data_IF_435997738340
#
_entry.id   IF_435997738340
#
_cell.length_a   1.000
_cell.length_b   1.000
_cell.length_c   1.000
_cell.angle_alpha   90.00
_cell.angle_beta   90.00
_cell.angle_gamma   90.00
#
_symmetry.space_group_name_H-M   'P 1'
#
loop_
_entity.id
_entity.type
_entity.pdbx_description
1 polymer ?
#
# COMPACT_ATOMS: atom_id res chain seq x y z
N UNK A 1 -12.68 -13.93 9.89
CA UNK A 1 -12.48 -13.38 8.73
C UNK A 1 -11.61 -12.38 9.07
N UNK A 2 -10.91 -12.50 7.91
CA UNK A 2 -9.61 -11.45 7.49
C UNK A 2 -10.26 -10.54 6.88
N UNK A 3 -9.72 -9.41 7.02
CA UNK A 3 -9.57 -7.91 7.14
C UNK A 3 -8.91 -7.23 6.08
N UNK A 4 -9.15 -6.54 5.02
CA UNK A 4 -7.77 -6.07 4.63
C UNK A 4 -7.30 -4.44 5.23
N UNK A 5 -6.53 -4.47 6.05
CA UNK A 5 -6.20 -3.04 6.30
C UNK A 5 -5.35 -2.60 5.60
N UNK A 6 -5.80 -1.47 5.68
CA UNK A 6 -5.34 0.16 4.89
C UNK A 6 -3.75 0.49 6.21
N UNK A 7 -4.85 0.67 7.40
CA UNK A 7 -3.56 1.20 8.44
C UNK A 7 -2.42 0.39 8.46
N UNK A 8 -2.35 -1.03 8.24
CA UNK A 8 -1.31 -1.82 8.13
C UNK A 8 -0.16 -1.05 7.14
N UNK A 9 -0.75 -1.21 5.79
CA UNK A 9 0.14 -0.75 4.87
C UNK A 9 0.70 0.53 5.23
N UNK A 10 -0.25 1.36 6.14
CA UNK A 10 0.49 2.80 6.14
C UNK A 10 1.50 2.83 7.38
N UNK A 11 1.26 2.31 8.19
CA UNK A 11 2.76 2.34 9.05
C UNK A 11 3.50 1.32 8.48
N UNK A 12 3.32 0.29 8.00
CA UNK A 12 4.75 -0.44 7.61
C UNK A 12 5.45 0.68 6.70
N UNK A 13 4.63 1.27 5.51
CA UNK A 13 5.67 2.38 4.52
C UNK A 13 6.22 3.18 5.40
N UNK A 14 5.22 3.60 6.48
CA UNK A 14 6.17 4.66 7.63
C UNK A 14 7.00 3.68 8.05
N UNK A 15 7.33 2.83 8.81
CA UNK A 15 8.00 2.18 9.19
C UNK A 15 9.43 1.91 8.53
N UNK A 16 8.91 1.95 7.13
CA UNK A 16 10.22 1.74 5.95
C UNK A 16 11.01 2.91 5.51
N UNK A 17 10.45 3.95 6.00
CA UNK A 17 10.92 5.52 6.08
C UNK A 17 10.30 5.97 4.34
N UNK A 18 9.21 5.44 4.40
CA UNK A 18 9.00 5.51 2.67
C UNK A 18 7.52 6.79 2.55
N UNK A 19 8.35 7.70 1.78
CA UNK A 19 6.99 8.66 1.38
C UNK A 19 6.13 7.90 0.39
N UNK A 20 5.04 8.46 0.63
CA UNK A 20 3.68 8.42 -0.46
C UNK A 20 4.11 8.79 -1.64
N UNK A 21 4.50 9.84 -2.23
CA UNK A 21 5.46 9.81 -3.90
C UNK A 21 6.11 8.69 -4.25
N UNK A 22 6.95 8.26 -3.57
CA UNK A 22 7.64 7.09 -3.29
C UNK A 22 7.22 5.79 -3.58
N UNK A 23 5.98 5.52 -2.78
CA UNK A 23 5.28 4.28 -3.35
C UNK A 23 4.73 4.69 -4.05
N UNK A 24 3.65 5.48 -4.40
CA UNK A 24 2.82 5.84 -5.67
C UNK A 24 4.01 5.40 -7.37
N UNK A 25 5.49 6.01 -6.74
CA UNK A 25 6.08 6.07 -8.38
C UNK A 25 6.28 4.61 -8.51
N UNK A 26 6.55 3.43 -7.27
CA UNK A 26 6.85 2.21 -7.51
C UNK A 26 5.83 1.54 -7.95
N UNK A 27 3.96 1.73 -7.68
CA UNK A 27 3.01 1.34 -8.29
C UNK A 27 2.55 2.05 -9.35
N UNK A 28 3.49 2.87 -10.06
CA UNK A 28 3.18 3.68 -11.62
C UNK A 28 2.40 4.43 -11.97
N UNK A 29 2.03 5.26 -10.58
CA UNK A 29 1.37 6.03 -10.14
C UNK A 29 2.08 7.77 -10.15
N UNK A 30 1.75 8.81 -10.61
CA UNK A 30 2.16 10.15 -10.95
C UNK A 30 2.24 10.68 -9.89
N UNK A 31 1.47 10.82 -9.07
CA UNK A 31 1.01 11.97 -7.90
C UNK A 31 1.11 10.71 -6.34
N UNK A 32 1.11 11.38 -5.04
CA UNK A 32 1.36 10.83 -4.05
C UNK A 32 -0.19 11.22 -3.54
N UNK A 33 -1.32 11.74 -3.96
CA UNK A 33 -2.59 12.37 -3.75
C UNK A 33 -3.42 10.75 -4.49
N UNK A 34 -2.87 10.14 -5.81
CA UNK A 34 -3.40 8.82 -5.71
C UNK A 34 -3.13 7.94 -4.81
N UNK A 35 -1.91 7.95 -4.45
CA UNK A 35 -1.31 6.64 -3.40
C UNK A 35 -2.25 6.97 -2.13
N UNK A 36 -2.53 8.38 -1.53
CA UNK A 36 -3.25 8.86 -0.23
C UNK A 36 -4.63 8.25 -0.63
N UNK A 37 -5.36 8.21 -1.50
CA UNK A 37 -6.54 7.36 -1.61
C UNK A 37 -6.88 6.57 -1.49
N UNK A 38 -5.87 5.13 -1.68
CA UNK A 38 -5.64 3.68 -1.52
C UNK A 38 -6.03 4.01 0.24
N UNK A 39 -4.79 4.69 0.49
CA UNK A 39 -4.66 4.09 1.87
C UNK A 39 -5.55 5.00 2.95
N UNK A 40 -6.44 5.74 2.31
CA UNK A 40 -7.66 6.27 3.16
C UNK A 40 -8.99 5.49 2.25
N UNK A 41 -8.72 4.38 1.54
CA UNK A 41 -9.79 3.71 1.76
C UNK A 41 -10.93 4.14 0.27
N UNK A 42 -10.27 5.63 0.05
CA UNK A 42 -11.59 5.77 -1.35
C UNK A 42 -11.13 5.08 -2.57
N UNK A 43 -10.37 4.42 -2.85
CA UNK A 43 -9.81 3.59 -3.57
C UNK A 43 -9.10 2.32 -3.36
N UNK A 44 -9.72 0.90 -3.60
CA UNK A 44 -9.75 0.07 -2.97
C UNK A 44 -7.97 -0.77 -4.18
N UNK A 45 -7.07 -1.22 -3.40
CA UNK A 45 -5.93 -2.04 -3.69
C UNK A 45 -6.41 -2.99 -4.93
N UNK A 46 -6.22 -3.23 -5.88
CA UNK A 46 -6.58 -4.84 -6.99
C UNK A 46 -5.28 -5.75 -6.79
N UNK A 47 -5.97 -6.97 -6.76
CA UNK A 47 -5.45 -7.93 -6.81
C UNK A 47 -4.14 -8.01 -7.87
N UNK A 48 -4.29 -7.75 -8.67
CA UNK A 48 -3.02 -7.68 -9.42
C UNK A 48 -1.87 -6.34 -8.67
N UNK A 49 -2.16 -5.74 -7.73
CA UNK A 49 -1.11 -4.61 -7.28
C UNK A 49 -0.67 -5.24 -5.82
N UNK A 50 -1.33 -5.91 -5.18
CA UNK A 50 -0.90 -6.72 -4.41
C UNK A 50 0.26 -7.14 -4.24
N UNK A 51 1.01 -7.89 -4.92
CA UNK A 51 2.48 -8.40 -5.17
C UNK A 51 3.30 -7.59 -5.05
N UNK A 52 3.26 -6.40 -5.93
CA UNK A 52 4.04 -5.24 -6.28
C UNK A 52 3.79 -4.55 -4.92
N UNK A 53 3.01 -3.89 -3.64
CA UNK A 53 2.63 -3.51 -2.48
C UNK A 53 3.47 -4.07 -1.88
N UNK A 54 3.60 -5.66 -1.83
CA UNK A 54 4.30 -6.15 -0.82
C UNK A 54 5.39 -6.78 -1.24
N UNK A 55 6.18 -6.63 -2.21
CA UNK A 55 7.36 -6.45 -2.67
C UNK A 55 7.92 -4.66 -2.15
N UNK A 56 7.19 -3.53 -2.57
CA UNK A 56 7.86 -2.27 -2.23
C UNK A 56 7.86 -2.27 -0.55
N UNK A 57 6.90 -2.74 0.11
CA UNK A 57 6.55 -2.71 1.69
C UNK A 57 7.59 -4.08 2.70
N UNK A 58 8.40 -4.61 1.78
CA UNK A 58 9.11 -6.05 2.24
C UNK A 58 8.57 -6.31 3.12
N UNK A 59 6.94 -6.96 2.66
CA UNK A 59 6.06 -7.95 3.59
C UNK A 59 5.16 -8.90 2.94
N UNK A 60 4.95 -9.66 3.63
CA UNK A 60 3.77 -10.66 1.96
C UNK A 60 2.20 -9.99 2.15
N UNK A 61 1.91 -10.68 1.06
CA UNK A 61 0.44 -10.20 0.43
C UNK A 61 -0.48 -10.46 2.19
N UNK A 62 0.04 -11.80 2.11
CA UNK A 62 -0.85 -12.32 3.92
C UNK A 62 -1.23 -11.31 5.09
N UNK A 63 0.03 -10.52 4.59
CA UNK A 63 0.11 -9.26 6.16
C UNK A 63 -0.65 -8.12 6.19
N UNK A 64 -1.36 -8.16 4.51
CA UNK A 64 -2.02 -6.95 4.59
C UNK A 64 -3.55 -7.23 4.74
N UNK A 65 -3.87 -8.63 5.73
CA UNK A 65 -5.17 -9.06 5.95
C UNK A 65 -5.12 -9.94 7.68
N UNK A 66 -5.67 -8.99 8.79
CA UNK A 66 -5.74 -9.10 10.22
C UNK A 66 -6.98 -9.23 10.32
#
# INVERSE_FOLDING_TARGET
MKIFSLTYIKNRRIELGMTQQELAKSLGYKGSSTYLKYENGTYSFKAEQLPLLANELNCDILDFFI
#
